data_IF_191775203216
#
_entry.id   IF_191775203216
#
_cell.length_a   1.000
_cell.length_b   1.000
_cell.length_c   1.000
_cell.angle_alpha   90.00
_cell.angle_beta   90.00
_cell.angle_gamma   90.00
#
_symmetry.space_group_name_H-M   'P 1'
#
loop_
_entity.id
_entity.type
_entity.pdbx_description
1 polymer ?
#
# COMPACT_ATOMS: atom_id res chain seq x y z
N UNK A 1 -0.80 -17.57 -8.39
CA UNK A 1 -0.42 -16.24 -8.44
C UNK A 1 0.68 -16.35 -9.53
N UNK A 2 0.88 -16.24 -10.73
CA UNK A 2 1.75 -16.67 -11.72
C UNK A 2 2.60 -15.32 -11.62
N UNK A 3 3.99 -15.17 -12.71
CA UNK A 3 5.13 -14.49 -12.26
C UNK A 3 4.75 -13.09 -12.69
N UNK A 4 3.85 -13.15 -13.96
CA UNK A 4 3.03 -12.25 -14.90
C UNK A 4 2.30 -11.26 -13.75
N UNK A 5 1.28 -11.92 -13.50
CA UNK A 5 0.35 -11.27 -12.79
C UNK A 5 1.38 -10.56 -11.35
N UNK A 6 2.19 -10.71 -10.66
CA UNK A 6 3.26 -10.20 -9.61
C UNK A 6 3.87 -9.43 -10.30
N UNK A 7 4.29 -9.17 -11.85
CA UNK A 7 4.86 -7.95 -11.97
C UNK A 7 4.14 -6.72 -12.41
N UNK A 8 2.73 -7.59 -13.40
CA UNK A 8 2.15 -6.24 -13.37
C UNK A 8 1.35 -5.31 -12.02
N UNK A 9 0.97 -6.34 -10.93
CA UNK A 9 0.81 -6.26 -9.69
C UNK A 9 1.99 -4.53 -9.36
N UNK A 10 3.36 -5.24 -9.31
CA UNK A 10 4.59 -4.60 -9.04
C UNK A 10 4.27 -2.93 -9.39
N UNK A 11 4.03 -2.92 -11.36
CA UNK A 11 3.79 -2.11 -12.06
C UNK A 11 2.78 -0.94 -11.69
N UNK A 12 1.35 -1.48 -11.61
CA UNK A 12 0.53 -0.66 -10.95
C UNK A 12 0.99 -0.73 -9.75
N UNK A 13 1.56 -0.60 -8.75
CA UNK A 13 2.12 0.03 -7.48
C UNK A 13 3.39 0.84 -7.67
N UNK A 14 4.12 0.57 -8.22
CA UNK A 14 4.78 1.69 -8.80
C UNK A 14 4.14 3.68 -9.14
N UNK A 15 3.65 3.27 -10.61
CA UNK A 15 2.80 3.75 -10.74
C UNK A 15 1.87 4.85 -9.75
N UNK A 16 0.79 3.81 -8.89
CA UNK A 16 0.13 4.55 -8.12
C UNK A 16 1.26 5.31 -6.85
N UNK A 17 2.63 4.89 -6.49
CA UNK A 17 3.41 5.02 -5.85
C UNK A 17 4.05 6.67 -6.29
N UNK A 18 4.50 6.77 -7.67
CA UNK A 18 4.33 7.51 -8.31
C UNK A 18 3.77 9.31 -8.46
N UNK A 19 2.58 8.70 -8.82
CA UNK A 19 0.88 9.61 -8.35
C UNK A 19 0.75 10.35 -7.07
N UNK A 20 1.06 9.79 -5.63
CA UNK A 20 0.29 9.98 -4.83
C UNK A 20 2.07 11.07 -4.13
N UNK A 21 1.53 11.81 -3.21
CA UNK A 21 2.39 12.30 -2.22
C UNK A 21 2.54 11.75 -0.98
N UNK A 22 1.57 11.65 -0.72
CA UNK A 22 1.80 10.61 0.88
C UNK A 22 1.52 9.27 0.56
N UNK A 23 2.82 8.56 1.18
CA UNK A 23 2.29 7.05 1.98
C UNK A 23 2.23 7.07 3.35
N UNK A 24 1.48 6.41 4.04
CA UNK A 24 1.26 6.09 5.13
C UNK A 24 1.26 4.19 4.95
N UNK A 25 1.89 3.52 6.28
CA UNK A 25 2.75 2.21 6.47
C UNK A 25 1.87 2.36 7.88
N UNK A 26 0.75 1.15 7.89
CA UNK A 26 0.23 0.62 9.46
C UNK A 26 0.27 -0.62 9.01
N UNK A 27 0.50 -0.98 11.09
CA UNK A 27 0.41 -2.24 11.12
C UNK A 27 -0.93 -2.56 11.49
N UNK A 28 -1.36 -3.64 10.91
CA UNK A 28 -3.60 -3.96 11.15
C UNK A 28 -3.30 -5.32 11.70
N UNK A 29 -2.18 -5.40 12.33
CA UNK A 29 -2.63 -6.74 13.83
C UNK A 29 -3.97 -6.43 14.86
N UNK A 30 -4.61 -7.47 14.46
CA UNK A 30 -5.48 -7.21 15.87
C UNK A 30 -7.15 -6.57 14.80
N UNK A 31 -7.08 -5.68 14.16
CA UNK A 31 -8.41 -5.26 13.23
C UNK A 31 -9.27 -6.41 12.88
N UNK A 32 -10.38 -6.42 13.57
CA UNK A 32 -11.52 -7.31 12.33
C UNK A 32 -11.67 -6.86 11.15
N UNK A 33 -12.67 -8.37 10.19
CA UNK A 33 -13.28 -7.49 9.32
C UNK A 33 -13.99 -6.18 8.86
N UNK A 34 -15.03 -6.03 9.92
CA UNK A 34 -15.65 -4.98 9.79
C UNK A 34 -14.92 -3.35 10.33
N UNK A 35 -14.22 -4.01 11.07
CA UNK A 35 -13.51 -2.39 11.31
C UNK A 35 -12.37 -2.12 9.90
N UNK A 36 -11.63 -3.13 9.12
CA UNK A 36 -11.06 -2.64 8.33
C UNK A 36 -11.96 -2.29 7.10
N UNK A 37 -12.58 -2.56 6.74
CA UNK A 37 -14.19 -2.22 5.93
C UNK A 37 -14.73 -0.26 6.33
N UNK A 38 -14.75 -0.72 7.20
CA UNK A 38 -14.86 0.80 7.72
C UNK A 38 -14.19 1.67 7.09
N UNK A 39 -12.51 1.45 7.83
CA UNK A 39 -11.65 2.18 7.18
C UNK A 39 -11.14 2.51 5.59
N UNK A 40 -11.25 1.58 5.58
CA UNK A 40 -11.47 1.44 3.85
C UNK A 40 -12.45 2.75 2.84
N UNK A 41 -13.65 2.45 3.90
CA UNK A 41 -15.08 3.20 3.33
C UNK A 41 -14.27 4.63 4.14
N UNK A 42 -13.60 5.05 5.01
CA UNK A 42 -12.91 6.33 5.49
C UNK A 42 -12.09 6.90 4.53
N UNK A 43 -11.38 6.37 4.20
CA UNK A 43 -10.17 6.18 3.63
C UNK A 43 -10.94 6.98 1.98
N UNK A 44 -11.52 6.07 1.40
CA UNK A 44 -12.56 6.06 0.16
C UNK A 44 -12.87 8.05 0.38
N UNK A 45 -13.89 7.93 1.55
CA UNK A 45 -14.57 9.43 1.28
C UNK A 45 -13.31 10.68 0.94
N UNK A 46 -11.99 10.24 1.97
CA UNK A 46 -11.40 11.02 2.10
C UNK A 46 -9.92 11.31 0.82
N UNK A 47 -10.66 10.61 -0.34
CA UNK A 47 -9.58 10.62 -1.41
C UNK A 47 -8.39 9.36 -1.42
N UNK A 48 -8.36 8.91 -0.09
CA UNK A 48 -7.11 7.79 -0.01
C UNK A 48 -7.60 6.61 -0.64
N UNK A 49 -6.42 5.67 -0.67
CA UNK A 49 -6.83 4.16 -0.82
C UNK A 49 -5.98 3.60 0.12
N UNK A 50 -6.38 2.29 -0.19
CA UNK A 50 -5.89 1.62 0.88
C UNK A 50 -5.77 0.36 0.36
N UNK A 51 -4.60 -0.55 0.52
CA UNK A 51 -4.03 -1.75 -0.24
C UNK A 51 -3.07 -2.75 0.36
N UNK A 52 -3.84 -3.81 0.50
CA UNK A 52 -2.89 -5.06 1.64
C UNK A 52 -2.01 -5.56 0.12
N UNK A 53 -0.89 -5.34 0.44
CA UNK A 53 -0.04 -6.06 -0.74
C UNK A 53 1.25 -6.88 0.21
N UNK A 54 1.50 -7.69 -0.03
CA UNK A 54 2.14 -8.55 0.23
C UNK A 54 3.74 -8.11 0.65
N UNK A 55 4.48 -7.92 1.34
CA UNK A 55 5.66 -6.96 2.13
C UNK A 55 6.57 -7.51 0.71
N UNK A 56 6.65 -8.94 0.14
CA UNK A 56 8.20 -8.93 -0.87
C UNK A 56 7.51 -7.95 -2.42
N UNK A 57 6.44 -8.24 -2.67
CA UNK A 57 5.85 -7.02 -4.02
C UNK A 57 6.01 -6.03 -3.67
N UNK A 58 5.63 -5.69 -2.25
CA UNK A 58 5.49 -3.76 -1.89
C UNK A 58 7.12 -3.30 -2.01
N UNK A 59 7.78 -4.21 -1.66
CA UNK A 59 9.34 -3.66 -1.67
C UNK A 59 10.22 -3.82 -2.98
N UNK A 60 9.49 -4.66 -4.17
CA UNK A 60 9.70 -4.69 -5.37
C UNK A 60 9.13 -3.23 -6.77
N UNK A 61 7.79 -2.76 -5.59
CA UNK A 61 7.62 -1.88 -6.58
C UNK A 61 7.85 -0.25 -5.64
N UNK A 62 8.94 -0.29 -4.73
CA UNK A 62 8.74 1.02 -3.65
C UNK A 62 10.63 0.80 -4.64
N UNK A 63 11.40 -0.39 -4.97
CA UNK A 63 12.67 -0.33 -5.33
C UNK A 63 12.64 0.80 -6.31
N UNK A 64 13.15 2.10 -6.10
CA UNK A 64 13.08 3.27 -7.30
C UNK A 64 12.65 4.04 -7.10
N UNK A 65 11.35 4.11 -6.21
CA UNK A 65 10.24 5.95 -5.62
C UNK A 65 11.43 6.16 -4.48
N UNK A 66 10.94 7.19 -4.09
CA UNK A 66 11.28 7.90 -3.29
C UNK A 66 10.88 7.32 -1.87
N UNK A 67 9.72 6.71 -1.97
CA UNK A 67 9.22 6.12 -0.64
C UNK A 67 9.87 4.63 -0.60
N UNK A 68 11.04 4.45 -1.40
CA UNK A 68 11.79 3.40 -0.47
C UNK A 68 12.30 3.18 0.70
N UNK A 69 12.13 4.68 1.28
CA UNK A 69 12.62 4.73 2.58
C UNK A 69 11.55 4.20 3.92
N UNK A 70 10.18 3.87 3.19
CA UNK A 70 9.84 2.94 4.00
C UNK A 70 9.31 1.45 3.92
N UNK A 71 10.45 1.03 3.41
CA UNK A 71 11.18 -0.71 2.80
C UNK A 71 11.16 -1.29 4.41
N UNK A 72 12.13 -0.65 5.67
CA UNK A 72 12.46 -1.41 5.89
C UNK A 72 11.21 -1.05 7.58
N UNK A 73 9.99 -0.45 7.09
CA UNK A 73 8.61 -0.83 7.91
C UNK A 73 7.69 -1.71 7.64
N UNK A 74 7.83 -1.92 6.14
CA UNK A 74 6.99 -3.27 5.61
C UNK A 74 7.34 -4.99 6.49
N UNK A 75 7.51 -4.66 7.66
CA UNK A 75 7.59 -6.09 8.18
C UNK A 75 6.70 -6.53 9.43
N UNK A 76 5.85 -7.78 9.10
CA UNK A 76 4.79 -8.23 9.55
C UNK A 76 3.41 -7.66 9.00
N UNK A 77 1.86 -8.22 9.47
CA UNK A 77 0.86 -7.54 9.07
C UNK A 77 0.47 -6.28 8.46
N UNK A 78 1.31 -5.51 6.94
CA UNK A 78 1.05 -4.32 7.11
C UNK A 78 0.39 -4.01 6.06
N UNK A 79 -0.06 -2.75 6.01
CA UNK A 79 -1.64 -1.89 5.29
C UNK A 79 -0.92 -0.75 4.86
N UNK A 80 -0.95 -0.30 3.49
CA UNK A 80 -0.56 0.71 2.89
C UNK A 80 -1.76 1.49 2.45
N UNK A 81 -1.62 2.56 3.19
CA UNK A 81 -2.66 3.45 3.09
C UNK A 81 -1.54 4.78 1.69
N UNK A 82 -2.72 5.43 0.50
CA UNK A 82 -1.72 5.79 0.11
C UNK A 82 -2.62 7.32 -0.34
N UNK A 83 -2.26 8.40 -0.67
CA UNK A 83 -3.24 9.40 -1.11
C UNK A 83 -2.92 10.21 -1.85
N UNK A 84 -3.44 10.57 -2.99
CA UNK A 84 -2.93 11.56 -3.56
C UNK A 84 -3.59 13.59 -3.12
N UNK A 85 -4.27 13.52 -2.20
CA UNK A 85 -4.52 15.06 -1.52
C UNK A 85 -3.14 15.01 -0.71
N UNK A 86 -2.64 16.51 -0.60
CA UNK A 86 -1.78 17.00 0.51
C UNK A 86 -2.29 16.59 1.72
#
# INVERSE_FOLDING_TARGET
MDRAAKKELVTTLNGVFKATNVVVVAHYSGLNVAQMQTLRRQMKQAGAAVKVAKNRLAKLALEGTDAALIVPLLKGPTLIAYSGDP
#
